data_IF_298608329551
#
_entry.id   IF_298608329551
#
_cell.length_a   1.000
_cell.length_b   1.000
_cell.length_c   1.000
_cell.angle_alpha   90.00
_cell.angle_beta   90.00
_cell.angle_gamma   90.00
#
_symmetry.space_group_name_H-M   'P 1'
#
loop_
_entity.id
_entity.type
_entity.pdbx_description
1 polymer ?
#
# COMPACT_ATOMS: atom_id res chain seq x y z
N UNK A 1 10.69 15.55 -35.27
CA UNK A 1 10.96 15.14 -34.06
C UNK A 1 10.09 13.40 -33.57
N UNK A 2 10.99 11.97 -33.42
CA UNK A 2 10.73 11.06 -33.72
C UNK A 2 10.32 10.51 -32.00
N UNK A 3 9.18 10.39 -32.07
CA UNK A 3 8.72 9.80 -30.70
C UNK A 3 8.49 8.33 -30.26
N UNK A 4 9.07 8.15 -29.25
CA UNK A 4 9.36 6.62 -29.13
C UNK A 4 8.04 6.17 -28.62
N UNK A 5 7.34 5.06 -28.74
CA UNK A 5 6.27 4.56 -28.27
C UNK A 5 6.99 3.56 -27.03
N UNK A 6 6.59 3.60 -25.96
CA UNK A 6 7.26 2.81 -24.37
C UNK A 6 5.83 2.10 -24.62
N UNK A 7 5.65 0.38 -24.43
CA UNK A 7 4.53 -0.18 -23.78
C UNK A 7 4.77 0.06 -21.92
N UNK A 8 3.66 0.63 -21.87
CA UNK A 8 3.66 0.73 -19.90
C UNK A 8 3.07 -0.80 -19.92
N UNK A 9 3.75 -1.63 -19.03
CA UNK A 9 3.35 -2.76 -18.45
C UNK A 9 2.53 -2.91 -16.90
N UNK A 10 1.41 -2.14 -17.38
CA UNK A 10 0.07 -2.05 -15.85
C UNK A 10 0.25 -3.13 -15.21
N UNK A 11 1.07 -4.36 -15.06
CA UNK A 11 0.69 -5.26 -14.15
C UNK A 11 1.84 -5.57 -13.20
N UNK A 12 3.14 -4.65 -13.51
CA UNK A 12 4.16 -5.03 -12.80
C UNK A 12 4.46 -4.59 -11.19
N UNK A 13 3.35 -3.94 -10.81
CA UNK A 13 3.40 -3.51 -9.21
C UNK A 13 1.75 -3.68 -8.84
N UNK A 14 1.18 -4.62 -9.36
CA UNK A 14 -0.29 -4.88 -8.73
C UNK A 14 0.66 -6.16 -7.59
N UNK A 15 0.17 -5.53 -6.23
CA UNK A 15 0.37 -6.61 -5.22
C UNK A 15 -0.62 -8.23 -5.85
N UNK A 16 0.24 -8.97 -5.18
CA UNK A 16 0.16 -10.52 -5.61
C UNK A 16 -1.54 -10.84 -4.76
N UNK A 17 -2.36 -11.12 -5.97
CA UNK A 17 -4.00 -11.67 -5.46
C UNK A 17 -3.99 -13.01 -6.10
N UNK A 18 -4.69 -14.01 -5.28
CA UNK A 18 -5.18 -15.30 -6.13
C UNK A 18 -6.53 -14.90 -5.69
N UNK A 19 -7.17 -14.25 -6.79
CA UNK A 19 -8.76 -14.62 -6.78
C UNK A 19 -9.62 -13.86 -5.67
N UNK A 20 -8.68 -12.46 -5.56
CA UNK A 20 -9.06 -11.96 -4.36
C UNK A 20 -8.59 -11.91 -3.02
N UNK A 21 -7.98 -13.26 -2.75
CA UNK A 21 -7.45 -13.17 -1.74
C UNK A 21 -5.73 -13.00 -1.97
N UNK A 22 -5.59 -12.14 -1.02
CA UNK A 22 -4.25 -10.86 -0.99
C UNK A 22 -3.04 -12.38 -0.50
N UNK A 23 -1.85 -11.96 -0.80
CA UNK A 23 -0.83 -12.77 -0.06
C UNK A 23 -0.46 -12.91 0.90
N UNK A 24 -1.14 -12.24 1.99
CA UNK A 24 -0.90 -12.43 3.58
C UNK A 24 -1.74 -13.09 3.95
N UNK A 25 -3.46 -13.32 3.63
CA UNK A 25 -4.56 -13.88 3.84
C UNK A 25 -4.38 -15.59 3.54
N UNK A 26 -3.51 -15.60 2.72
CA UNK A 26 -3.11 -16.65 1.81
C UNK A 26 -2.08 -18.05 3.07
N UNK A 27 -1.52 -17.28 3.69
CA UNK A 27 -0.60 -17.88 4.83
C UNK A 27 -1.62 -18.11 5.95
N UNK A 28 -2.44 -17.44 6.43
CA UNK A 28 -3.61 -17.45 7.67
C UNK A 28 -4.18 -18.83 7.15
N UNK A 29 -4.86 -18.51 6.07
CA UNK A 29 -5.53 -20.26 5.46
C UNK A 29 -5.22 -21.36 5.28
N UNK A 30 -3.65 -21.13 4.92
CA UNK A 30 -2.75 -22.56 4.90
C UNK A 30 -2.81 -22.90 6.37
N UNK A 31 -2.04 -22.23 7.06
CA UNK A 31 -2.36 -22.38 8.92
C UNK A 31 -3.41 -22.71 8.93
N UNK A 32 -4.59 -22.08 8.82
CA UNK A 32 -5.99 -22.96 9.40
C UNK A 32 -6.14 -23.72 8.66
N UNK A 33 -6.27 -24.65 7.91
CA UNK A 33 -6.30 -26.10 7.52
C UNK A 33 -5.30 -26.79 8.29
N UNK A 34 -3.86 -26.63 8.27
CA UNK A 34 -3.00 -27.47 9.28
C UNK A 34 -3.56 -27.85 10.24
N UNK A 35 -4.07 -26.86 11.65
CA UNK A 35 -4.40 -26.72 12.44
C UNK A 35 -5.58 -27.30 12.36
N UNK A 36 -6.55 -27.31 11.37
CA UNK A 36 -7.59 -28.49 11.28
C UNK A 36 -7.36 -29.68 11.25
N UNK A 37 -6.69 -30.12 10.10
CA UNK A 37 -5.96 -31.52 10.37
C UNK A 37 -5.35 -31.52 11.43
N UNK A 38 -4.78 -30.91 12.04
CA UNK A 38 -3.95 -31.76 14.18
C UNK A 38 -5.17 -32.30 15.00
N UNK A 39 -6.04 -31.13 14.67
CA UNK A 39 -7.57 -31.23 15.59
C UNK A 39 -8.30 -31.99 15.64
N UNK A 40 -8.47 -32.36 13.96
CA UNK A 40 -8.92 -33.64 13.81
C UNK A 40 -8.53 -35.09 14.24
N UNK A 41 -7.21 -34.81 13.83
CA UNK A 41 -6.53 -35.94 14.71
C UNK A 41 -6.13 -36.55 16.09
N UNK A 42 -5.92 -35.12 16.77
CA UNK A 42 -6.54 -35.79 18.34
C UNK A 42 -7.57 -36.00 18.68
N UNK A 43 -8.77 -35.17 18.32
CA UNK A 43 -9.51 -35.69 18.64
C UNK A 43 -9.97 -37.02 18.09
N UNK A 44 -9.45 -37.35 17.22
CA UNK A 44 -9.59 -38.95 16.55
C UNK A 44 -9.41 -39.80 17.92
N UNK A 45 -7.92 -39.69 18.05
CA UNK A 45 -7.27 -40.44 18.74
C UNK A 45 -7.43 -40.43 20.36
N UNK A 46 -8.43 -39.37 20.73
CA UNK A 46 -9.18 -39.58 21.85
C UNK A 46 -10.36 -39.83 21.97
N UNK A 47 -10.66 -40.75 20.90
CA UNK A 47 -11.71 -41.33 20.84
C UNK A 47 -13.12 -40.47 20.85
N UNK A 48 -13.25 -39.33 20.16
CA UNK A 48 -14.63 -38.52 19.64
C UNK A 48 -14.89 -39.43 19.00
N UNK A 49 -16.28 -39.45 18.89
CA UNK A 49 -16.72 -40.21 18.37
C UNK A 49 -17.30 -39.35 16.11
N UNK A 50 -17.26 -39.77 15.60
CA UNK A 50 -16.31 -38.96 13.78
C UNK A 50 -17.71 -38.27 13.55
N UNK A 51 -18.99 -38.31 14.23
CA UNK A 51 -20.32 -37.84 13.97
C UNK A 51 -20.20 -36.40 14.36
N UNK A 52 -19.71 -36.39 15.85
CA UNK A 52 -18.92 -35.03 16.02
C UNK A 52 -17.96 -34.20 15.50
N UNK A 53 -16.74 -34.68 15.76
CA UNK A 53 -15.56 -34.39 14.68
C UNK A 53 -15.91 -33.74 13.54
N UNK A 54 -16.32 -34.42 12.16
CA UNK A 54 -17.01 -33.98 11.67
C UNK A 54 -17.84 -32.73 11.06
N UNK A 55 -18.81 -32.22 12.17
CA UNK A 55 -19.36 -30.91 11.96
C UNK A 55 -18.29 -30.14 12.84
N UNK A 56 -17.96 -30.72 13.78
CA UNK A 56 -17.27 -29.38 14.83
C UNK A 56 -15.83 -28.67 13.63
N UNK A 57 -15.43 -30.03 13.01
CA UNK A 57 -13.45 -29.80 12.16
C UNK A 57 -14.25 -28.70 10.56
N UNK A 58 -15.16 -29.56 9.59
CA UNK A 58 -15.78 -28.70 9.09
C UNK A 58 -16.81 -27.44 9.24
N UNK A 59 -17.00 -27.03 10.37
CA UNK A 59 -18.05 -26.23 10.39
C UNK A 59 -16.76 -24.77 11.03
N UNK A 60 -16.12 -25.54 11.91
CA UNK A 60 -14.55 -24.54 11.90
C UNK A 60 -13.67 -23.90 10.63
N UNK A 61 -13.99 -25.17 10.09
CA UNK A 61 -13.31 -24.63 8.66
C UNK A 61 -13.92 -23.84 7.30
N UNK A 62 -15.33 -24.14 7.90
CA UNK A 62 -16.32 -22.88 6.86
C UNK A 62 -16.43 -21.30 7.35
N UNK A 63 -16.64 -21.50 8.44
CA UNK A 63 -16.62 -20.58 9.27
C UNK A 63 -15.16 -19.04 9.38
N UNK A 64 -14.08 -20.23 9.49
CA UNK A 64 -12.26 -19.66 9.41
C UNK A 64 -12.60 -19.40 7.78
N UNK A 65 -12.95 -20.02 6.98
CA UNK A 65 -12.83 -19.65 5.25
C UNK A 65 -13.85 -18.07 5.48
N UNK A 66 -14.68 -17.93 5.65
CA UNK A 66 -15.49 -17.10 5.25
C UNK A 66 -14.87 -15.46 6.27
N UNK A 67 -14.43 -15.81 7.16
CA UNK A 67 -13.69 -14.57 8.13
C UNK A 67 -12.43 -14.31 7.68
N UNK A 68 -11.78 -15.56 7.04
CA UNK A 68 -10.33 -14.72 6.00
C UNK A 68 -10.39 -14.11 4.95
N UNK A 69 -11.58 -14.71 3.90
CA UNK A 69 -12.04 -14.06 2.86
C UNK A 69 -12.39 -13.00 3.05
N UNK A 70 -13.26 -12.44 4.27
CA UNK A 70 -13.68 -11.12 4.79
C UNK A 70 -12.47 -9.75 5.35
N UNK A 71 -11.72 -10.76 5.61
CA UNK A 71 -10.66 -9.88 6.01
C UNK A 71 -9.56 -9.49 5.21
N UNK A 72 -9.67 -10.70 4.13
CA UNK A 72 -8.78 -10.00 2.91
C UNK A 72 -9.22 -9.01 1.74
N UNK A 73 -10.90 -9.36 1.67
CA UNK A 73 -11.58 -7.91 1.35
C UNK A 73 -11.21 -6.72 2.21
N UNK A 74 -11.64 -6.50 3.41
CA UNK A 74 -11.58 -5.46 4.33
C UNK A 74 -10.74 -4.49 4.44
N UNK A 75 -9.48 -5.43 4.55
CA UNK A 75 -7.95 -4.69 4.97
C UNK A 75 -7.05 -4.32 3.87
N UNK A 76 -7.31 -5.65 3.33
CA UNK A 76 -6.21 -5.69 1.40
C UNK A 76 -5.08 -5.95 2.00
N UNK A 77 -3.80 -5.95 1.29
CA UNK A 77 -2.10 -7.17 1.61
C UNK A 77 -1.63 -6.14 2.73
N UNK A 78 -2.08 -4.65 3.07
CA UNK A 78 -0.75 -4.11 4.07
C UNK A 78 -1.80 -3.88 5.31
N UNK A 79 -2.91 -3.68 5.13
CA UNK A 79 -4.14 -3.24 6.46
C UNK A 79 -3.90 -3.71 7.77
N UNK A 80 -3.68 -5.05 7.71
CA UNK A 80 -3.45 -6.01 9.09
C UNK A 80 -1.95 -5.29 9.32
N UNK A 81 -1.22 -4.66 8.92
CA UNK A 81 0.06 -4.52 9.40
C UNK A 81 -0.20 -3.08 9.88
N UNK A 82 -0.81 -2.32 9.26
CA UNK A 82 -1.20 -1.18 9.29
C UNK A 82 -1.98 -1.53 10.60
N UNK A 83 -2.84 -1.93 10.68
CA UNK A 83 -4.00 -1.64 12.16
C UNK A 83 -2.88 -2.57 13.61
N UNK A 84 -2.10 -3.24 13.08
CA UNK A 84 -0.54 -3.73 14.38
C UNK A 84 0.04 -2.35 14.44
N UNK A 85 0.17 -1.85 13.39
CA UNK A 85 1.51 -0.45 13.82
C UNK A 85 0.32 0.43 14.20
N UNK A 86 -0.57 0.41 13.92
CA UNK A 86 -1.38 1.62 15.16
C UNK A 86 -1.91 1.24 16.25
N UNK A 87 -1.63 0.10 16.69
CA UNK A 87 -1.92 -0.73 18.35
C UNK A 87 -0.46 -0.60 18.70
N UNK A 88 0.68 -0.28 18.40
CA UNK A 88 1.87 0.47 18.50
C UNK A 88 2.13 1.82 19.00
N UNK A 89 1.70 2.67 18.37
CA UNK A 89 1.74 4.03 18.13
C UNK A 89 1.13 4.73 19.82
N UNK A 90 1.71 5.62 20.42
CA UNK A 90 1.06 6.30 21.36
C UNK A 90 -0.02 7.28 20.80
N UNK A 91 -1.14 7.62 21.52
CA UNK A 91 -2.07 8.26 21.14
C UNK A 91 -1.62 9.89 20.66
N UNK A 92 -0.91 10.44 21.47
CA UNK A 92 -0.57 11.49 20.68
C UNK A 92 0.65 11.56 20.83
N UNK A 93 1.17 11.90 19.46
CA UNK A 93 2.73 12.01 19.25
C UNK A 93 2.91 13.93 19.39
N UNK A 94 3.47 14.36 20.13
CA UNK A 94 3.88 15.89 20.14
C UNK A 94 5.19 16.29 19.80
N UNK A 95 5.03 16.26 19.11
CA UNK A 95 6.66 17.54 18.33
C UNK A 95 6.43 18.63 18.84
N UNK A 96 7.36 19.07 19.96
CA UNK A 96 7.63 20.49 20.47
C UNK A 96 8.40 21.25 19.05
N UNK A 97 9.36 20.87 18.28
CA UNK A 97 10.28 21.30 18.14
C UNK A 97 10.69 21.01 16.50
N UNK A 98 10.96 21.53 15.41
CA UNK A 98 10.98 21.52 14.25
C UNK A 98 12.18 20.96 13.97
N UNK A 99 13.54 21.12 14.50
CA UNK A 99 15.14 20.55 14.18
C UNK A 99 15.13 18.94 13.45
N UNK A 100 14.22 17.86 14.43
CA UNK A 100 14.30 16.36 13.33
C UNK A 100 13.61 16.55 11.91
N UNK A 101 12.73 17.32 11.97
CA UNK A 101 12.24 17.29 10.74
C UNK A 101 13.08 18.15 9.47
N UNK A 102 13.87 19.29 9.46
CA UNK A 102 14.61 20.09 8.67
C UNK A 102 15.64 19.71 8.02
N UNK A 103 15.88 18.42 7.85
CA UNK A 103 16.87 17.92 7.53
C UNK A 103 16.08 16.41 6.41
N UNK A 104 14.49 16.95 6.60
CA UNK A 104 13.80 16.05 5.80
C UNK A 104 13.45 16.68 4.25
N UNK A 105 13.21 18.30 4.80
CA UNK A 105 13.32 19.18 3.48
C UNK A 105 14.15 19.44 2.43
N UNK A 106 15.20 19.26 2.93
CA UNK A 106 16.37 19.54 2.00
C UNK A 106 16.76 18.10 0.89
N UNK A 107 16.02 16.73 1.25
CA UNK A 107 15.80 15.81 0.36
C UNK A 107 14.85 15.88 -0.77
N UNK A 108 14.23 16.85 -0.66
CA UNK A 108 12.51 17.10 -1.51
C UNK A 108 13.17 17.62 -3.03
N UNK A 109 14.27 18.74 -2.72
CA UNK A 109 15.06 19.31 -3.39
C UNK A 109 15.79 18.64 -4.20
N UNK A 110 16.78 17.71 -3.38
CA UNK A 110 17.40 16.58 -4.17
C UNK A 110 16.87 15.56 -4.86
N UNK A 111 15.57 15.60 -5.46
CA UNK A 111 15.66 14.97 -6.75
C UNK A 111 16.46 15.44 -7.82
N UNK A 112 17.33 14.52 -8.06
CA UNK A 112 17.99 14.94 -9.32
C UNK A 112 17.75 15.48 -10.48
N UNK A 113 18.41 16.68 -10.80
CA UNK A 113 18.32 16.93 -12.52
C UNK A 113 19.01 16.00 -13.38
N UNK A 114 19.24 14.74 -13.00
CA UNK A 114 19.81 13.92 -13.49
C UNK A 114 19.13 11.90 -14.02
N UNK A 115 18.09 12.57 -15.04
CA UNK A 115 17.31 11.04 -15.26
C UNK A 115 17.78 11.20 -16.92
N UNK A 116 18.15 10.28 -17.21
CA UNK A 116 18.27 10.59 -18.97
C UNK A 116 17.00 10.72 -19.45
N UNK A 117 17.43 11.98 -20.55
CA UNK A 117 16.09 12.87 -20.60
C UNK A 117 15.09 11.90 -21.56
N UNK A 118 13.90 12.37 -20.86
CA UNK A 118 12.68 12.26 -21.77
C UNK A 118 12.42 13.06 -23.00
N UNK A 119 11.92 13.08 -24.31
CA UNK A 119 12.16 13.97 -24.98
C UNK A 119 11.44 14.93 -24.52
N UNK A 120 11.62 15.97 -24.59
CA UNK A 120 10.95 17.19 -24.63
C UNK A 120 9.71 16.96 -26.32
N UNK A 121 8.17 16.77 -25.58
CA UNK A 121 7.29 17.52 -26.81
C UNK A 121 7.70 18.59 -27.51
N UNK A 122 8.22 18.77 -28.20
CA UNK A 122 8.32 19.89 -29.20
C UNK A 122 7.04 20.71 -29.39
N UNK A 123 6.70 20.96 -28.66
CA UNK A 123 5.25 22.55 -29.00
C UNK A 123 5.97 23.19 -29.61
N UNK A 124 5.09 23.53 -31.13
CA UNK A 124 5.12 24.43 -31.68
C UNK A 124 4.03 25.68 -31.52
N UNK A 125 4.73 26.85 -31.73
CA UNK A 125 4.40 27.98 -31.06
C UNK A 125 2.67 27.94 -31.49
N UNK A 126 2.16 28.43 -30.03
CA UNK A 126 0.56 29.18 -29.91
C UNK A 126 0.48 29.72 -28.50
N UNK A 127 1.99 30.00 -27.61
CA UNK A 127 1.41 30.43 -26.28
C UNK A 127 2.40 31.77 -25.90
N UNK A 128 2.62 32.63 -27.34
CA UNK A 128 3.01 33.84 -27.18
C UNK A 128 1.95 34.92 -27.38
N UNK A 129 1.13 35.45 -26.96
CA UNK A 129 -0.38 36.29 -27.06
C UNK A 129 -0.46 36.09 -25.50
N UNK A 130 -0.61 37.43 -24.77
CA UNK A 130 -1.29 37.58 -23.60
C UNK A 130 0.01 37.44 -22.20
N UNK A 131 1.12 38.34 -22.55
CA UNK A 131 1.51 39.01 -21.46
C UNK A 131 2.96 39.99 -22.29
N UNK A 132 2.23 41.07 -22.51
CA UNK A 132 2.93 42.16 -23.41
C UNK A 132 2.13 43.22 -23.31
N UNK A 133 2.26 43.71 -21.76
CA UNK A 133 1.39 45.03 -21.56
C UNK A 133 1.80 45.26 -19.63
N UNK A 134 2.35 46.44 -19.66
CA UNK A 134 3.12 47.04 -18.47
C UNK A 134 4.60 46.47 -17.64
N UNK A 135 5.22 46.88 -18.03
CA UNK A 135 6.42 47.31 -17.09
C UNK A 135 6.29 48.97 -16.34
N UNK A 136 6.36 49.28 -15.40
CA UNK A 136 6.03 50.12 -14.63
C UNK A 136 6.43 49.65 -13.02
N UNK A 137 7.12 50.48 -12.65
CA UNK A 137 7.89 51.09 -11.09
C UNK A 137 8.21 50.47 -9.95
N UNK A 138 8.78 50.26 -9.56
CA UNK A 138 9.19 50.58 -7.90
C UNK A 138 8.79 49.75 -7.15
N UNK A 139 9.91 48.92 -6.61
CA UNK A 139 10.26 48.25 -5.13
C UNK A 139 10.47 48.93 -4.26
N UNK A 140 9.57 48.99 -2.83
CA UNK A 140 9.59 49.58 -1.67
C UNK A 140 10.61 49.19 -0.78
N UNK A 141 10.85 47.60 -0.55
CA UNK A 141 11.60 46.80 0.66
C UNK A 141 12.96 46.78 0.74
N UNK A 142 13.98 48.22 0.68
CA UNK A 142 14.99 48.27 0.88
C UNK A 142 15.15 48.91 1.91
N UNK A 143 15.25 48.62 3.55
CA UNK A 143 16.01 48.82 4.28
C UNK A 143 15.80 48.19 5.59
N UNK A 144 17.29 48.35 6.49
CA UNK A 144 17.29 47.07 7.38
C UNK A 144 17.08 46.13 8.14
#
# INVERSE_FOLDING_TARGET
MSNSIYTINKGINKSIEFQGLRAQYIWYFGAMVIVLMITFAVLYICGAPTYICLPLVGGAGVTGSIRIFAWSHQYGEHGLMKVIARKRLPRVLKSYTRRNFQHLSGRLHQRQPGSPGKPQPQTDGIYYTIQGVHHSSSDPWKRN
#
